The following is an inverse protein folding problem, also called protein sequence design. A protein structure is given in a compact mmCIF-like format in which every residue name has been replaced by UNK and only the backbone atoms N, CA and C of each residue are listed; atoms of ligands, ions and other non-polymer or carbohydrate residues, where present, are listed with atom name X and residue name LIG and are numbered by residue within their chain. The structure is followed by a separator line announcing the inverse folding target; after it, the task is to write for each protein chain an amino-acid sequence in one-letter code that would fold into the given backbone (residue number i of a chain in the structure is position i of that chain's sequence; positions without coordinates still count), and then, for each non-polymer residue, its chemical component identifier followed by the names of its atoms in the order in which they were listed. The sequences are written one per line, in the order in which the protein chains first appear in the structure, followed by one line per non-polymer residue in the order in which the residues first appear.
data_IF_020836666766
#
_entry.id   IF_020836666766
#
_cell.length_a   1.000
_cell.length_b   1.000
_cell.length_c   1.000
_cell.angle_alpha   90.00
_cell.angle_beta   90.00
_cell.angle_gamma   90.00
#
_symmetry.space_group_name_H-M   'P 1'
#
loop_
_entity.id
_entity.type
_entity.pdbx_description
1 polymer ?
#
# COMPACT_ATOMS: atom_id res chain seq x y z
N UNK A 1 17.54 -1.76 -18.58
CA UNK A 1 17.27 -0.94 -17.68
C UNK A 1 16.16 -1.35 -16.88
N UNK A 2 16.97 -2.52 -15.61
CA UNK A 2 16.39 -3.49 -14.82
C UNK A 2 17.05 -2.85 -13.25
N UNK A 3 16.30 -2.19 -12.88
CA UNK A 3 16.52 -1.87 -11.64
C UNK A 3 15.55 -1.63 -10.79
N UNK A 4 14.88 -2.36 -9.75
CA UNK A 4 13.93 -2.14 -8.07
C UNK A 4 12.93 -2.54 -8.80
N UNK A 5 11.91 -4.02 -8.48
CA UNK A 5 11.62 -4.19 -7.28
C UNK A 5 11.89 -5.88 -7.06
N UNK A 6 12.29 -6.13 -6.03
CA UNK A 6 12.76 -7.38 -6.00
C UNK A 6 11.65 -8.39 -4.95
N UNK A 7 11.43 -6.95 -4.05
CA UNK A 7 10.36 -6.87 -2.69
C UNK A 7 8.72 -7.53 -3.18
N UNK A 8 8.05 -6.67 -4.24
CA UNK A 8 6.87 -7.34 -4.76
C UNK A 8 7.10 -8.28 -5.54
N UNK A 9 7.73 -8.74 -6.22
CA UNK A 9 7.81 -10.07 -6.83
C UNK A 9 8.36 -11.22 -6.02
N UNK A 10 8.92 -11.21 -4.54
CA UNK A 10 8.94 -12.09 -3.65
C UNK A 10 7.94 -12.21 -2.69
N UNK A 11 7.08 -10.91 -2.97
CA UNK A 11 5.78 -11.19 -2.09
C UNK A 11 4.90 -11.57 -2.75
N UNK A 12 4.90 -11.16 -4.36
CA UNK A 12 4.11 -12.32 -4.82
C UNK A 12 3.72 -13.97 -5.17
N UNK A 13 5.17 -13.91 -4.90
CA UNK A 13 5.54 -15.41 -4.87
C UNK A 13 5.14 -16.02 -3.30
N UNK A 14 4.96 -15.50 -2.89
CA UNK A 14 4.85 -15.75 -0.84
C UNK A 14 3.27 -15.97 -1.26
N UNK A 15 2.40 -14.76 -1.65
CA UNK A 15 1.03 -15.00 -1.87
C UNK A 15 0.47 -15.76 -2.62
N UNK A 16 1.30 -16.39 -3.80
CA UNK A 16 0.66 -17.40 -4.60
C UNK A 16 0.81 -18.59 -3.45
N UNK A 17 2.08 -18.71 -2.91
CA UNK A 17 1.87 -20.41 -1.74
C UNK A 17 1.24 -19.84 -0.44
N UNK A 18 0.66 -19.31 0.19
CA UNK A 18 -0.02 -18.78 0.97
C UNK A 18 -1.38 -18.15 1.19
N UNK A 19 -1.90 -18.41 -0.14
CA UNK A 19 -3.49 -17.89 -0.34
C UNK A 19 -3.25 -16.42 -0.23
N UNK A 20 -2.57 -15.54 -0.09
CA UNK A 20 -2.34 -14.44 0.20
C UNK A 20 -2.55 -13.01 -0.80
N UNK A 21 -2.93 -11.97 -0.24
CA UNK A 21 -2.40 -10.26 -1.04
C UNK A 21 -1.70 -9.65 -0.50
N UNK A 22 -1.40 -8.95 -0.97
CA UNK A 22 0.04 -7.44 -0.89
C UNK A 22 -0.89 -6.27 -0.42
N UNK A 23 0.03 -5.93 0.79
CA UNK A 23 -0.57 -4.22 1.28
C UNK A 23 1.01 -3.70 0.70
N UNK A 24 0.70 -2.64 0.03
CA UNK A 24 2.12 -1.95 -0.23
C UNK A 24 2.34 -0.98 1.30
N UNK A 25 3.56 -1.34 1.34
CA UNK A 25 4.08 -0.12 2.85
C UNK A 25 5.48 0.33 1.80
N UNK A 26 5.06 1.58 0.90
CA UNK A 26 5.96 2.18 0.12
C UNK A 26 5.28 3.70 -0.15
N UNK A 27 5.70 4.71 0.66
CA UNK A 27 5.29 5.68 0.98
C UNK A 27 5.49 6.87 -0.25
N UNK A 28 6.01 6.18 -1.42
CA UNK A 28 6.15 6.69 -2.80
C UNK A 28 5.22 6.27 -3.87
N UNK A 29 4.57 4.97 -3.39
CA UNK A 29 4.12 4.31 -4.51
C UNK A 29 2.29 4.48 -4.66
N UNK A 30 2.10 5.19 -3.22
CA UNK A 30 0.53 5.58 -3.15
C UNK A 30 0.10 6.80 -3.81
N UNK A 31 1.19 7.72 -5.06
CA UNK A 31 0.49 8.85 -5.45
C UNK A 31 0.20 8.54 -6.60
N UNK A 32 -0.86 8.70 -7.55
CA UNK A 32 -1.64 8.44 -8.84
C UNK A 32 -0.36 9.09 -9.97
N UNK A 33 -0.65 8.25 -10.83
CA UNK A 33 0.23 8.88 -12.12
C UNK A 33 1.91 8.68 -11.64
N UNK A 34 2.64 9.09 -10.73
CA UNK A 34 3.81 9.25 -10.60
C UNK A 34 4.62 8.07 -11.04
N UNK A 35 4.20 7.34 -11.65
CA UNK A 35 5.33 5.83 -12.20
C UNK A 35 6.75 5.93 -12.15
N UNK A 36 7.44 6.63 -12.73
CA UNK A 36 8.48 6.47 -12.98
C UNK A 36 9.65 6.64 -11.91
N UNK A 37 9.40 8.41 -10.95
CA UNK A 37 9.88 8.33 -10.20
C UNK A 37 9.75 7.92 -9.17
N UNK A 38 9.02 7.18 -8.85
CA UNK A 38 8.63 6.68 -7.86
C UNK A 38 8.83 4.73 -7.44
N UNK A 39 8.97 4.22 -9.00
CA UNK A 39 9.61 3.28 -9.52
C UNK A 39 8.33 1.75 -9.29
N UNK A 40 7.17 2.63 -9.99
CA UNK A 40 5.97 1.81 -9.95
C UNK A 40 6.15 0.66 -11.21
N UNK A 41 6.87 -0.46 -11.13
CA UNK A 41 6.72 -1.27 -12.22
C UNK A 41 5.44 -2.20 -12.01
N UNK A 42 4.02 -1.29 -12.36
CA UNK A 42 3.32 -2.01 -12.39
C UNK A 42 2.87 -2.23 -13.80
N UNK A 43 2.70 -3.90 -14.05
CA UNK A 43 2.75 -4.72 -15.29
C UNK A 43 1.53 -3.30 -16.01
N UNK A 44 1.72 -3.42 -17.44
CA UNK A 44 1.52 -2.56 -18.38
C UNK A 44 -0.12 -2.64 -18.83
N UNK A 45 -0.37 -3.95 -18.73
CA UNK A 45 -1.98 -4.92 -18.07
C UNK A 45 -2.62 -4.67 -17.28
N UNK A 46 -1.81 -3.86 -15.88
CA UNK A 46 -2.27 -4.06 -14.79
C UNK A 46 -3.39 -2.63 -14.88
N UNK A 47 -4.85 -3.37 -14.07
CA UNK A 47 -5.98 -2.65 -14.02
C UNK A 47 -6.25 -1.99 -12.72
N UNK A 48 -6.38 -0.64 -11.90
CA UNK A 48 -7.06 -1.09 -10.91
C UNK A 48 -8.16 -1.74 -11.00
N UNK A 49 -8.68 -2.55 -10.08
CA UNK A 49 -10.10 -2.76 -9.75
C UNK A 49 -10.52 -2.95 -7.98
N UNK A 50 -11.69 -1.88 -8.43
CA UNK A 50 -12.51 -1.26 -7.13
C UNK A 50 -13.26 -2.53 -6.56
N UNK A 51 -13.12 -2.32 -4.89
CA UNK A 51 -13.73 -3.73 -4.38
C UNK A 51 -14.82 -2.44 -3.77
N UNK A 52 -16.16 -2.41 -3.52
CA UNK A 52 -17.03 -1.87 -2.92
C UNK A 52 -16.51 -0.47 -2.24
N UNK A 53 -16.32 -0.12 -2.64
CA UNK A 53 -16.23 2.16 -2.61
C UNK A 53 -15.35 2.02 -1.78
N UNK A 54 -13.80 2.41 -2.10
CA UNK A 54 -13.28 2.98 -2.15
C UNK A 54 -11.83 2.57 -2.42
N UNK A 55 -11.57 2.14 -1.67
CA UNK A 55 -10.11 1.44 -2.01
C UNK A 55 -9.78 0.39 -3.34
N UNK A 56 -9.05 0.67 -4.20
CA UNK A 56 -8.78 -0.38 -5.52
C UNK A 56 -7.42 -0.71 -4.79
N UNK A 57 -7.30 -2.33 -5.81
CA UNK A 57 -5.85 -3.15 -6.18
C UNK A 57 -5.74 -2.90 -7.13
N UNK A 58 -4.17 -3.46 -7.68
CA UNK A 58 -3.42 -3.89 -9.02
C UNK A 58 -3.91 -5.39 -8.93
N UNK A 59 -4.32 -6.06 -9.95
CA UNK A 59 -3.96 -7.45 -10.10
C UNK A 59 -2.96 -7.84 -10.54
N UNK A 60 -1.57 -8.52 -9.94
CA UNK A 60 -0.12 -8.65 -10.65
C UNK A 60 -0.25 -10.13 -10.25
N UNK A 61 0.08 -10.76 -11.76
CA UNK A 61 -0.17 -12.12 -11.88
C UNK A 61 -0.99 -13.30 -10.77
N UNK A 62 -2.25 -12.70 -10.97
CA UNK A 62 -3.45 -12.84 -9.97
C UNK A 62 -3.37 -12.67 -8.65
N UNK A 63 -2.24 -11.92 -8.11
CA UNK A 63 -2.34 -11.20 -6.80
C UNK A 63 -3.08 -9.95 -6.90
N UNK A 64 -3.95 -9.37 -5.67
CA UNK A 64 -3.92 -8.44 -5.72
C UNK A 64 -3.05 -7.74 -4.77
N UNK A 65 -2.49 -6.48 -5.45
CA UNK A 65 -1.64 -5.62 -4.53
C UNK A 65 -2.39 -4.24 -4.07
N UNK A 66 -2.22 -3.72 -2.97
CA UNK A 66 -3.47 -2.94 -2.45
C UNK A 66 -2.14 -1.93 -2.13
N UNK A 67 -2.85 -0.46 -1.70
CA UNK A 67 -2.10 0.75 -1.50
C UNK A 67 -1.16 1.25 -2.40
N UNK A 68 -1.67 0.85 -3.71
CA UNK A 68 -0.82 1.77 -4.73
C UNK A 68 -2.05 2.58 -5.52
N UNK A 69 -1.64 3.70 -6.25
CA UNK A 69 -2.31 4.52 -7.00
C UNK A 69 -3.79 4.96 -5.90
N UNK A 70 -3.80 5.17 -4.87
CA UNK A 70 -4.54 5.82 -3.98
C UNK A 70 -4.87 7.32 -3.65
N UNK A 71 -4.12 8.19 -3.86
CA UNK A 71 -4.03 9.28 -3.70
C UNK A 71 -3.58 10.01 -5.04
N UNK A 72 -3.58 11.17 -5.18
CA UNK A 72 -3.56 12.29 -5.84
C UNK A 72 -2.07 13.03 -5.47
N UNK A 73 -1.25 13.41 -6.28
CA UNK A 73 0.00 13.71 -5.88
C UNK A 73 -0.17 15.62 -5.05
N UNK A 74 -1.27 15.92 -5.62
CA UNK A 74 -2.01 17.30 -5.16
C UNK A 74 -2.77 17.36 -3.91
N UNK A 75 -2.44 16.06 -2.99
CA UNK A 75 -3.39 16.09 -2.06
C UNK A 75 -2.21 15.82 -0.99
N UNK A 76 -2.43 16.17 0.57
CA UNK A 76 -1.45 15.46 1.64
C UNK A 76 -1.80 14.02 1.59
N UNK A 77 -0.60 13.58 2.17
CA UNK A 77 -0.81 11.80 2.72
C UNK A 77 0.31 11.60 3.83
N UNK A 78 -0.46 11.64 5.29
CA UNK A 78 -0.21 11.15 6.22
C UNK A 78 0.13 9.67 6.61
N UNK A 79 0.65 9.59 7.50
CA UNK A 79 0.56 8.13 7.79
C UNK A 79 -0.12 7.48 8.94
N UNK A 80 -1.12 8.50 9.38
CA UNK A 80 -1.88 7.98 10.08
C UNK A 80 -3.13 7.94 8.68
N UNK A 81 -3.02 8.44 8.04
CA UNK A 81 -4.41 8.32 6.66
C UNK A 81 -4.22 6.94 6.00
N UNK A 82 -2.46 6.37 5.96
CA UNK A 82 -2.19 5.87 5.34
C UNK A 82 -2.43 4.33 6.29
N UNK A 83 -1.98 4.36 7.62
CA UNK A 83 -2.62 3.52 8.76
C UNK A 83 -4.00 3.35 8.46
N UNK A 84 -4.84 3.43 8.53
CA UNK A 84 -6.31 3.65 8.38
C UNK A 84 -6.80 3.30 6.92
N UNK A 85 -6.39 3.62 5.72
CA UNK A 85 -6.42 3.14 4.36
C UNK A 85 -5.89 1.04 4.42
N UNK A 86 -4.72 1.61 5.17
CA UNK A 86 -4.03 -0.29 5.20
C UNK A 86 -5.07 -1.00 6.32
N UNK A 87 -4.59 -0.49 7.42
CA UNK A 87 -6.06 -1.11 8.12
C UNK A 87 -7.39 -1.78 7.15
N UNK A 88 -8.21 -0.95 6.18
CA UNK A 88 -9.38 -1.38 5.74
C UNK A 88 -8.64 -2.54 4.87
N UNK A 89 -7.67 -2.10 4.03
CA UNK A 89 -7.62 -3.46 3.03
C UNK A 89 -6.53 -4.94 3.68
N UNK A 90 -6.46 -4.70 5.09
CA UNK A 90 -5.74 -6.13 5.83
C UNK A 90 -7.45 -6.79 6.57
N UNK A 91 -8.02 -5.60 6.63
CA UNK A 91 -9.62 -6.61 7.14
C UNK A 91 -10.41 -6.96 5.94
N UNK A 92 -10.52 -6.62 5.26
CA UNK A 92 -10.74 -6.85 3.70
C UNK A 92 -10.06 -8.33 3.34
N UNK A 93 -8.71 -8.40 3.43
CA UNK A 93 -8.19 -9.87 3.11
C UNK A 93 -8.44 -10.82 4.33
N UNK A 94 -8.88 -10.50 5.41
CA UNK A 94 -9.08 -11.37 6.46
C UNK A 94 -10.53 -11.65 6.54
N UNK A 95 -11.42 -11.00 6.35
CA UNK A 95 -13.06 -11.46 5.83
C UNK A 95 -12.92 -12.65 4.90
N UNK A 96 -12.10 -11.97 3.70
CA UNK A 96 -11.95 -13.43 2.37
C UNK A 96 -11.19 -14.48 3.07
N UNK A 97 -10.88 -14.39 4.58
CA UNK A 97 -9.87 -15.63 4.57
C UNK A 97 -8.95 -15.78 3.73
N UNK A 98 -8.05 -15.04 4.05
CA UNK A 98 -6.57 -14.55 2.95
C UNK A 98 -5.66 -14.19 3.67
N UNK A 99 -4.26 -14.58 3.34
CA UNK A 99 -3.37 -13.51 4.27
C UNK A 99 -2.84 -12.01 3.64
N UNK A 100 -3.24 -11.15 4.54
CA UNK A 100 -1.91 -9.94 4.09
C UNK A 100 -0.45 -10.07 4.50
N UNK A 101 0.21 -9.39 3.12
CA UNK A 101 1.23 -9.91 3.09
C UNK A 101 1.75 -8.19 3.03
N UNK A 102 2.24 -7.61 4.21
CA UNK A 102 3.15 -5.99 3.79
C UNK A 102 4.56 -6.52 3.23
N UNK A 103 4.69 -5.56 2.06
CA UNK A 103 5.69 -5.57 1.41
C UNK A 103 6.05 -4.25 1.09
N UNK A 104 7.53 -3.64 1.29
CA UNK A 104 7.51 -1.87 1.12
C UNK A 104 8.93 -1.90 1.81
N UNK A 105 9.43 -0.51 1.53
CA UNK A 105 11.02 0.20 1.97
C UNK A 105 10.30 0.72 3.51
N UNK A 106 9.39 1.22 3.66
CA UNK A 106 8.82 2.72 4.59
C UNK A 106 8.98 2.48 5.77
N UNK A 107 9.81 2.12 6.38
CA UNK A 107 10.11 1.18 7.92
C UNK A 107 8.91 1.85 8.58
N UNK A 108 8.86 3.20 8.88
CA UNK A 108 7.68 3.97 9.58
C UNK A 108 6.19 3.64 9.21
N UNK A 109 5.79 3.23 7.89
CA UNK A 109 4.97 2.97 7.94
C UNK A 109 4.44 1.42 8.36
N UNK A 110 5.55 0.64 8.33
CA UNK A 110 5.33 -0.63 8.81
C UNK A 110 5.29 -0.65 10.59
N UNK A 111 6.05 0.21 10.73
CA UNK A 111 6.45 0.17 12.47
C UNK A 111 4.34 0.61 13.33
N UNK A 112 4.20 2.09 12.32
CA UNK A 112 2.83 2.63 12.31
C UNK A 112 1.91 1.35 12.96
N UNK A 113 1.80 0.25 11.51
CA UNK A 113 0.85 -0.42 11.16
C UNK A 113 0.52 -1.46 12.74
N UNK A 114 2.04 -1.89 12.78
CA UNK A 114 2.69 -3.17 14.11
C UNK A 114 2.55 -2.81 14.81
N UNK A 115 2.95 -1.43 15.59
CA UNK A 115 3.16 -0.78 17.39
C UNK A 115 2.26 0.09 17.34
N UNK A 116 1.70 0.58 16.15
CA UNK A 116 0.98 2.14 16.34
C UNK A 116 2.02 3.47 16.35
N UNK A 117 1.61 4.77 16.74
CA UNK A 117 2.05 5.92 17.02
C UNK A 117 1.57 6.42 18.02
N UNK A 118 2.09 6.86 18.97
CA UNK A 118 2.25 8.06 20.07
C UNK A 118 1.74 9.26 19.29
N UNK A 119 2.31 9.84 18.57
CA UNK A 119 1.61 10.85 18.24
C UNK A 119 -0.03 11.06 16.97
N UNK A 120 -0.39 9.65 16.79
CA UNK A 120 -1.62 9.70 15.91
C UNK A 120 -3.08 10.06 17.00
N UNK A 121 -3.25 11.22 16.58
CA UNK A 121 -4.69 11.62 16.70
C UNK A 121 -4.28 13.10 17.53
N UNK A 122 -2.87 13.71 17.99
CA UNK A 122 -2.68 15.13 17.91
C UNK A 122 -2.95 16.19 17.00
N UNK A 123 -3.62 16.78 16.96
CA UNK A 123 -3.62 17.67 15.66
C UNK A 123 -2.15 19.01 15.57
N UNK A 124 -2.56 19.27 14.55
CA UNK A 124 -1.18 19.91 13.99
C UNK A 124 -1.85 21.49 14.45
N UNK A 125 -0.47 21.59 15.70
CA UNK A 125 -0.15 23.21 16.07
C UNK A 125 0.22 23.67 14.78
N UNK A 126 -1.10 25.36 14.23
CA UNK A 126 -0.60 25.53 13.31
C UNK A 126 0.10 27.15 13.51
N UNK A 127 0.40 27.55 14.82
CA UNK A 127 1.02 28.63 15.32
C UNK A 127 2.32 28.64 15.04
N UNK A 128 3.02 27.18 15.54
CA UNK A 128 4.35 26.93 15.23
C UNK A 128 4.72 26.24 14.40
N UNK A 129 4.55 26.15 12.70
CA UNK A 129 4.55 25.87 11.67
C UNK A 129 5.03 26.85 10.46
#
# INVERSE_FOLDING_TARGET
MLYNIAWIRLGIRLAKKLNGEIVSADSRQVYIGMDIGTGKDLPVNSKLKTQNSKLGYYLIDGIPVWMVDVITPAQEFSVAQYVDLARKAIEDIWNRKKLPIMVGGTGFYIKAIVDGIETMGVPPDWELR
#
